data_IF_932066408403
#
_entry.id   IF_932066408403
#
_cell.length_a   1.000
_cell.length_b   1.000
_cell.length_c   1.000
_cell.angle_alpha   90.00
_cell.angle_beta   90.00
_cell.angle_gamma   90.00
#
_symmetry.space_group_name_H-M   'P 1'
#
loop_
_entity.id
_entity.type
_entity.pdbx_description
1 polymer ?
#
# COMPACT_ATOMS: atom_id res chain seq x y z
N UNK A 1 -4.60 -10.29 -1.40
CA UNK A 1 -5.16 -8.77 -0.86
C UNK A 1 -3.60 -8.85 0.38
N UNK A 2 -3.52 -7.48 0.87
CA UNK A 2 -2.48 -7.05 1.56
C UNK A 2 -3.23 -6.38 2.70
N UNK A 3 -2.86 -6.63 4.02
CA UNK A 3 -3.22 -5.73 4.99
C UNK A 3 -2.22 -4.85 4.99
N UNK A 4 -2.89 -3.28 4.94
CA UNK A 4 -2.46 -1.85 5.07
C UNK A 4 -2.78 -1.88 6.63
N UNK A 5 -1.21 -2.06 7.52
CA UNK A 5 -1.28 -1.60 8.88
C UNK A 5 -1.39 -0.35 9.16
N UNK A 6 -1.17 0.53 8.35
CA UNK A 6 -1.27 2.18 9.17
C UNK A 6 -2.49 2.28 9.96
N UNK A 7 -3.65 1.25 9.59
CA UNK A 7 -5.13 1.11 10.73
C UNK A 7 -4.37 0.70 11.74
N UNK A 8 -3.23 0.31 12.33
CA UNK A 8 -3.00 -0.09 13.36
C UNK A 8 -2.13 1.17 14.23
N UNK A 9 -1.94 1.93 13.38
CA UNK A 9 -1.18 3.34 13.62
C UNK A 9 -1.35 4.02 15.09
N UNK A 10 -2.60 4.30 15.49
CA UNK A 10 -3.02 4.95 16.43
C UNK A 10 -3.89 4.24 17.43
N UNK A 11 -4.40 2.83 17.07
CA UNK A 11 -5.07 1.93 17.34
C UNK A 11 -4.61 1.70 19.20
N UNK A 12 -5.47 1.48 20.02
CA UNK A 12 -5.01 0.83 21.24
C UNK A 12 -4.55 -0.39 21.18
N UNK A 13 -3.59 -1.42 22.34
CA UNK A 13 -2.89 -2.79 22.08
C UNK A 13 -4.47 -3.89 21.93
N UNK A 14 -5.35 -3.48 22.89
CA UNK A 14 -6.43 -4.37 22.73
C UNK A 14 -7.25 -4.41 21.48
N UNK A 15 -6.99 -3.30 20.76
CA UNK A 15 -7.74 -2.88 19.54
C UNK A 15 -6.93 -3.99 18.45
N UNK A 16 -5.77 -3.84 18.25
CA UNK A 16 -4.81 -4.40 17.63
C UNK A 16 -5.37 -6.05 17.50
N UNK A 17 -5.29 -6.62 18.82
CA UNK A 17 -5.37 -8.53 18.78
C UNK A 17 -6.33 -9.15 17.70
N UNK A 18 -7.44 -8.39 18.09
CA UNK A 18 -9.00 -9.16 17.20
C UNK A 18 -7.99 -8.94 15.33
N UNK A 19 -7.33 -7.87 15.63
CA UNK A 19 -6.77 -7.56 13.82
C UNK A 19 -6.24 -9.01 13.66
N UNK A 20 -5.18 -9.18 14.07
CA UNK A 20 -4.46 -10.89 14.23
C UNK A 20 -4.80 -11.71 13.75
N UNK A 21 -6.43 -12.27 14.57
CA UNK A 21 -7.31 -13.54 14.47
C UNK A 21 -7.90 -13.15 13.28
N UNK A 22 -8.18 -11.97 12.63
CA UNK A 22 -9.17 -11.87 11.45
C UNK A 22 -8.18 -12.04 10.26
N UNK A 23 -6.72 -11.04 9.93
CA UNK A 23 -6.05 -12.39 9.42
C UNK A 23 -5.87 -13.34 8.88
N UNK A 24 -6.00 -14.31 10.34
CA UNK A 24 -5.45 -16.04 10.05
C UNK A 24 -6.75 -16.51 9.29
N UNK A 25 -7.95 -15.84 9.98
CA UNK A 25 -9.25 -16.66 9.62
C UNK A 25 -9.37 -16.36 8.01
N UNK A 26 -9.24 -14.84 7.70
CA UNK A 26 -9.06 -14.75 6.16
C UNK A 26 -7.92 -14.87 5.24
N UNK A 27 -7.09 -15.97 5.80
CA UNK A 27 -5.99 -16.13 4.95
C UNK A 27 -4.79 -14.90 4.79
N UNK A 28 -5.06 -13.37 5.01
CA UNK A 28 -4.35 -12.48 4.58
C UNK A 28 -2.53 -12.79 5.20
N UNK A 29 -2.19 -13.07 4.40
CA UNK A 29 -0.60 -13.45 5.01
C UNK A 29 0.49 -11.99 4.18
N UNK A 30 0.16 -11.28 4.31
CA UNK A 30 1.07 -10.26 3.89
C UNK A 30 0.68 -8.88 4.52
N UNK A 31 1.49 -8.38 5.26
CA UNK A 31 1.43 -7.60 5.99
C UNK A 31 2.59 -6.15 5.28
N UNK A 32 1.73 -4.77 5.28
CA UNK A 32 2.70 -3.93 4.99
C UNK A 32 2.32 -2.90 6.03
N UNK A 33 3.32 -2.40 6.57
CA UNK A 33 3.44 -1.32 7.74
C UNK A 33 4.54 -0.33 6.80
N UNK A 34 4.92 0.96 7.93
CA UNK A 34 5.82 1.82 8.06
C UNK A 34 6.54 2.16 8.71
N UNK A 35 8.06 3.06 9.16
CA UNK A 35 8.33 3.52 10.23
C UNK A 35 7.36 4.81 10.38
N UNK A 36 6.62 5.17 9.76
CA UNK A 36 6.05 6.19 9.65
C UNK A 36 4.84 6.13 10.35
N UNK A 37 4.26 5.19 10.27
CA UNK A 37 2.67 4.58 10.94
C UNK A 37 2.86 4.57 12.11
N UNK A 38 3.11 5.57 13.22
CA UNK A 38 2.78 5.53 14.26
C UNK A 38 3.18 4.78 15.40
N UNK A 39 2.54 3.96 15.97
CA UNK A 39 2.69 2.30 16.51
C UNK A 39 2.64 1.39 15.67
N UNK A 40 2.25 1.33 14.65
CA UNK A 40 1.94 0.30 13.73
C UNK A 40 3.12 -1.11 13.53
N UNK A 41 4.68 -0.61 13.45
CA UNK A 41 5.62 -1.62 13.69
C UNK A 41 5.87 -2.14 15.04
N UNK A 42 5.60 -1.68 16.18
CA UNK A 42 5.56 -2.31 17.54
C UNK A 42 4.16 -2.87 17.85
N UNK A 43 3.31 -2.73 17.10
CA UNK A 43 2.38 -3.63 17.32
C UNK A 43 1.84 -5.21 16.07
N UNK A 44 2.67 -4.99 15.12
CA UNK A 44 3.09 -6.18 14.14
C UNK A 44 4.02 -6.72 15.02
N UNK A 45 5.16 -6.03 15.40
CA UNK A 45 6.41 -6.70 16.50
C UNK A 45 5.93 -7.57 17.44
N UNK A 46 4.53 -7.66 18.26
CA UNK A 46 4.31 -8.57 18.77
C UNK A 46 3.38 -9.83 18.27
N UNK A 47 2.95 -9.37 17.43
CA UNK A 47 2.64 -10.74 16.65
C UNK A 47 3.70 -11.76 15.72
N UNK A 48 4.97 -10.71 15.52
CA UNK A 48 6.04 -11.71 14.99
C UNK A 48 6.40 -12.61 16.10
N UNK A 49 6.55 -12.62 16.97
CA UNK A 49 6.88 -13.58 17.93
C UNK A 49 6.83 -14.82 17.98
N UNK A 50 5.35 -15.13 17.42
CA UNK A 50 5.00 -16.22 17.28
C UNK A 50 4.40 -16.79 15.57
N UNK A 51 4.12 -15.31 14.71
CA UNK A 51 3.73 -16.15 13.84
C UNK A 51 4.13 -15.12 12.39
N UNK A 52 5.86 -14.78 12.92
CA UNK A 52 6.44 -14.18 11.82
C UNK A 52 6.93 -14.93 10.51
N UNK A 53 6.55 -16.22 10.89
CA UNK A 53 6.68 -17.72 9.27
C UNK A 53 5.14 -17.56 8.38
N UNK A 54 4.07 -16.96 8.77
CA UNK A 54 2.82 -16.96 8.57
C UNK A 54 2.63 -15.37 7.35
N UNK A 55 3.50 -14.64 7.97
CA UNK A 55 3.34 -13.24 7.18
C UNK A 55 4.53 -13.29 6.40
N UNK A 56 4.42 -12.49 4.69
CA UNK A 56 5.02 -11.95 3.77
C UNK A 56 5.17 -10.62 4.69
N UNK A 57 6.33 -10.31 5.45
CA UNK A 57 6.34 -8.96 6.02
C UNK A 57 6.87 -7.45 5.43
N UNK A 58 6.08 -6.37 4.53
CA UNK A 58 6.72 -5.30 4.07
C UNK A 58 6.83 -4.01 5.00
N UNK A 59 7.95 -3.17 5.15
CA UNK A 59 8.07 -2.27 5.79
C UNK A 59 8.79 -0.46 5.28
N UNK A 60 8.87 0.10 4.96
CA UNK A 60 8.62 1.66 4.42
C UNK A 60 9.61 2.11 5.43
N UNK A 61 10.60 2.90 4.94
CA UNK A 61 11.49 4.01 5.12
C UNK A 61 10.90 5.65 4.40
N UNK A 62 10.93 6.52 4.90
CA UNK A 62 10.59 7.85 4.72
C UNK A 62 11.88 8.61 4.58
N UNK A 63 13.14 8.03 4.90
CA UNK A 63 14.18 8.76 4.54
C UNK A 63 14.57 8.44 3.44
N UNK A 64 15.85 9.90 3.25
CA UNK A 64 16.28 10.24 1.92
C UNK A 64 17.54 9.76 1.50
N UNK A 65 18.42 9.90 2.81
CA UNK A 65 20.18 9.65 2.41
C UNK A 65 19.86 8.29 3.40
N UNK A 66 21.11 7.72 2.68
CA UNK A 66 21.85 6.86 3.47
C UNK A 66 22.02 6.57 4.49
N UNK A 67 22.76 7.24 5.57
CA UNK A 67 22.76 7.09 6.55
C UNK A 67 21.74 6.71 7.78
N UNK A 68 20.27 7.96 7.01
CA UNK A 68 19.24 8.02 8.02
C UNK A 68 18.78 6.69 7.80
N UNK A 69 17.90 6.18 6.11
CA UNK A 69 17.55 5.05 5.70
C UNK A 69 17.89 4.12 6.07
N UNK A 70 19.30 3.82 6.49
CA UNK A 70 19.92 2.68 7.34
C UNK A 70 19.65 2.56 8.94
N UNK A 71 19.40 3.72 9.45
CA UNK A 71 19.52 3.56 10.71
C UNK A 71 17.80 3.68 11.30
N UNK A 72 17.00 4.28 10.16
CA UNK A 72 15.71 3.92 10.29
C UNK A 72 15.02 2.73 9.88
N UNK A 73 16.02 1.65 9.36
CA UNK A 73 15.46 0.28 8.95
C UNK A 73 15.84 -0.56 9.79
N UNK A 74 17.04 -0.15 11.00
CA UNK A 74 17.45 -0.97 11.44
C UNK A 74 16.64 -0.85 13.28
N UNK A 75 16.15 0.65 13.15
CA UNK A 75 14.54 0.91 13.97
C UNK A 75 13.20 0.18 13.73
N UNK A 76 13.65 -0.32 12.75
CA UNK A 76 12.17 -0.82 11.79
C UNK A 76 12.24 -2.27 12.60
N UNK A 77 13.09 -3.22 12.42
CA UNK A 77 13.40 -4.30 12.52
C UNK A 77 13.48 -4.46 14.25
N UNK A 78 14.29 -3.59 14.96
CA UNK A 78 13.86 -3.40 16.05
C UNK A 78 12.19 -3.60 16.81
N UNK A 79 11.37 -2.86 16.33
CA UNK A 79 10.15 -2.67 16.52
C UNK A 79 9.50 -3.44 15.78
N UNK A 80 9.82 -3.78 15.25
CA UNK A 80 9.17 -5.02 14.34
C UNK A 80 9.36 -6.73 14.89
N UNK A 81 10.75 -6.84 15.65
CA UNK A 81 10.65 -7.80 16.82
C UNK A 81 11.50 -8.95 15.73
N UNK A 82 12.39 -8.11 14.57
CA UNK A 82 12.88 -9.70 13.63
C UNK A 82 13.91 -9.22 12.93
N UNK A 83 15.00 -10.01 12.95
CA UNK A 83 15.90 -10.24 12.22
C UNK A 83 16.03 -9.83 10.56
N UNK A 84 14.70 -9.84 9.83
CA UNK A 84 14.92 -9.97 8.87
C UNK A 84 13.38 -9.33 8.38
N UNK A 85 12.95 -8.47 7.33
CA UNK A 85 11.31 -8.53 6.53
C UNK A 85 11.90 -8.48 5.48
N UNK A 86 10.60 -9.08 4.49
CA UNK A 86 10.34 -9.81 3.43
C UNK A 86 10.57 -8.29 2.26
N UNK A 87 10.35 -7.36 2.19
CA UNK A 87 10.48 -6.22 1.49
C UNK A 87 10.26 -5.12 2.41
N UNK A 88 11.48 -4.20 1.60
CA UNK A 88 11.50 -2.91 2.39
C UNK A 88 11.45 -1.88 1.02
N UNK A 89 10.42 -0.57 1.29
CA UNK A 89 10.55 0.10 0.04
C UNK A 89 10.41 1.73 0.44
N UNK A 90 11.09 2.55 -0.35
CA UNK A 90 10.96 3.58 -0.47
C UNK A 90 9.57 4.41 -0.06
N UNK A 91 9.56 5.17 0.83
CA UNK A 91 8.26 6.04 0.94
C UNK A 91 7.75 7.04 0.14
N UNK A 92 6.62 7.13 -0.08
CA UNK A 92 5.99 8.25 -0.81
C UNK A 92 7.06 9.01 -1.66
N UNK A 93 7.62 8.06 -2.53
CA UNK A 93 8.25 8.53 -3.37
C UNK A 93 8.63 9.58 -4.14
N UNK A 94 7.78 10.70 -4.81
CA UNK A 94 7.16 11.44 -5.33
C UNK A 94 8.11 13.00 -5.93
N UNK A 95 8.10 13.26 -4.96
CA UNK A 95 9.02 14.74 -5.24
C UNK A 95 10.32 14.41 -6.41
N UNK A 96 10.23 15.27 -7.17
CA UNK A 96 11.68 15.20 -7.73
C UNK A 96 13.11 14.95 -7.28
N UNK A 97 12.85 16.04 -6.71
CA UNK A 97 14.37 16.46 -5.66
C UNK A 97 14.73 15.78 -4.31
N UNK A 98 13.66 14.89 -4.12
CA UNK A 98 14.02 13.94 -3.12
C UNK A 98 13.88 12.63 -3.64
N UNK A 99 13.68 12.10 -4.68
CA UNK A 99 13.86 11.03 -5.80
C UNK A 99 15.21 11.33 -6.36
N UNK A 100 15.69 12.28 -6.92
CA UNK A 100 17.15 12.17 -7.14
C UNK A 100 18.09 11.91 -5.62
N UNK A 101 17.36 12.45 -4.89
CA UNK A 101 18.76 12.79 -3.51
C UNK A 101 18.59 10.81 -3.08
N UNK A 102 17.07 10.23 -2.74
CA UNK A 102 17.12 8.58 -2.41
C UNK A 102 17.71 7.77 -3.93
N UNK A 103 17.61 7.74 -4.58
CA UNK A 103 18.08 7.25 -5.84
C UNK A 103 19.58 7.75 -6.68
N UNK A 104 19.97 8.63 -5.44
CA UNK A 104 21.52 8.96 -6.18
C UNK A 104 22.53 8.81 -5.22
N UNK A 105 23.82 9.14 -5.49
CA UNK A 105 24.69 8.64 -4.85
C UNK A 105 24.83 9.00 -2.96
N UNK A 106 24.58 8.21 -2.73
CA UNK A 106 24.30 7.94 -0.63
C UNK A 106 22.95 8.34 -0.58
N UNK A 107 22.20 8.04 -1.01
CA UNK A 107 20.90 8.05 -1.15
C UNK A 107 20.39 6.89 -0.47
N UNK A 108 19.02 6.87 -0.20
CA UNK A 108 18.44 5.84 0.43
C UNK A 108 18.36 4.49 -0.20
N UNK A 109 18.16 4.41 -1.85
CA UNK A 109 18.51 3.31 -1.99
C UNK A 109 19.77 2.32 -2.30
N UNK A 110 20.76 3.07 -1.51
CA UNK A 110 22.46 2.20 -1.45
C UNK A 110 22.15 1.52 -0.04
N UNK A 111 21.35 2.32 0.78
CA UNK A 111 21.17 1.20 2.28
C UNK A 111 19.95 -0.07 2.33
N UNK A 112 18.88 0.48 1.09
CA UNK A 112 18.79 -0.90 0.74
C UNK A 112 18.97 -1.94 -0.05
N UNK A 113 19.80 -1.81 -0.72
CA UNK A 113 20.49 -2.89 -1.40
C UNK A 113 21.49 -3.58 -0.79
N UNK A 114 22.06 -2.19 -0.11
CA UNK A 114 22.95 -3.15 1.28
C UNK A 114 22.33 -4.07 2.51
N UNK A 115 20.89 -3.62 2.96
CA UNK A 115 20.16 -4.22 3.94
C UNK A 115 19.92 -5.49 2.84
N UNK A 116 20.14 -5.82 1.55
CA UNK A 116 19.41 -6.97 0.90
C UNK A 116 20.65 -7.90 0.41
N UNK A 117 22.00 -7.20 0.49
CA UNK A 117 23.11 -8.23 0.60
C UNK A 117 23.28 -8.67 1.85
N UNK A 118 23.08 -8.30 3.04
CA UNK A 118 23.21 -8.53 4.26
C UNK A 118 21.98 -9.74 5.00
N UNK A 119 21.16 -9.89 3.91
CA UNK A 119 19.94 -10.94 4.33
C UNK A 119 19.01 -10.35 5.22
N UNK A 120 19.16 -9.03 5.26
CA UNK A 120 17.95 -8.61 6.41
C UNK A 120 16.95 -7.94 5.40
N UNK A 121 16.90 -7.87 4.00
CA UNK A 121 15.65 -7.83 3.35
C UNK A 121 15.68 -8.57 2.21
N UNK A 122 14.66 -9.32 1.59
CA UNK A 122 14.55 -10.23 0.16
C UNK A 122 14.73 -9.63 -1.02
N UNK A 123 13.54 -8.01 -0.88
CA UNK A 123 13.30 -7.65 -2.27
C UNK A 123 13.13 -6.00 -1.69
N UNK A 124 13.43 -5.25 -2.93
CA UNK A 124 13.16 -3.81 -2.62
C UNK A 124 12.03 -3.00 -3.31
N UNK A 125 10.86 -2.25 -3.00
CA UNK A 125 9.97 -1.69 -3.77
C UNK A 125 10.10 0.16 -3.54
N UNK A 126 9.13 0.68 -4.05
CA UNK A 126 9.15 1.98 -4.12
C UNK A 126 7.66 2.63 -3.98
N UNK A 127 6.76 3.53 -3.39
CA UNK A 127 5.67 3.75 -3.16
C UNK A 127 5.29 5.47 -3.26
N UNK A 128 4.31 5.95 -3.48
CA UNK A 128 4.11 6.82 -3.57
C UNK A 128 2.48 7.14 -3.95
N UNK A 129 2.30 8.59 -4.13
CA UNK A 129 0.44 9.07 -4.03
C UNK A 129 0.25 9.87 -5.17
N UNK A 130 -0.43 10.51 -5.15
CA UNK A 130 -0.93 12.08 -6.32
C UNK A 130 -1.24 11.57 -7.98
N UNK A 131 -1.20 11.99 -8.77
CA UNK A 131 -1.22 11.86 -10.21
C UNK A 131 -0.68 11.76 -10.80
N UNK A 132 0.81 12.12 -10.59
CA UNK A 132 2.12 11.95 -11.14
C UNK A 132 2.71 10.80 -10.76
N UNK A 133 2.44 9.75 -10.30
CA UNK A 133 3.28 8.76 -9.47
C UNK A 133 3.56 7.26 -10.44
N UNK A 134 2.53 7.32 -11.27
CA UNK A 134 2.53 6.30 -11.76
C UNK A 134 3.88 6.19 -13.33
N UNK A 135 4.15 7.68 -13.56
CA UNK A 135 4.92 8.37 -14.36
C UNK A 135 6.39 8.26 -13.04
N UNK A 136 6.64 8.63 -12.38
CA UNK A 136 7.41 8.71 -11.22
C UNK A 136 7.90 7.15 -11.23
N UNK A 137 7.04 6.17 -10.74
CA UNK A 137 7.55 5.01 -10.83
C UNK A 137 8.14 3.98 -11.92
N UNK A 138 7.22 4.74 -13.58
CA UNK A 138 8.18 4.34 -14.74
C UNK A 138 9.68 4.86 -14.58
N UNK A 139 9.53 6.14 -14.16
CA UNK A 139 11.97 6.30 -14.29
C UNK A 139 12.17 5.90 -13.15
N UNK A 140 11.61 5.50 -11.80
CA UNK A 140 12.05 4.86 -10.72
C UNK A 140 12.18 2.97 -11.40
N UNK A 141 11.69 2.61 -11.96
CA UNK A 141 11.98 1.08 -12.74
C UNK A 141 13.07 1.45 -14.17
N UNK A 142 13.39 2.63 -15.06
CA UNK A 142 14.17 2.39 -15.66
C UNK A 142 15.50 2.50 -14.95
N UNK A 143 15.36 3.45 -13.57
CA UNK A 143 17.05 3.96 -12.77
C UNK A 143 17.51 2.28 -11.83
N UNK A 144 16.37 1.56 -11.09
CA UNK A 144 17.17 0.51 -10.78
C UNK A 144 15.11 -0.74 -10.83
N UNK A 145 15.86 -1.43 -10.80
CA UNK A 145 15.06 -3.09 -10.47
C UNK A 145 14.10 -3.27 -9.65
N UNK A 146 12.93 -2.32 -9.45
CA UNK A 146 12.56 -2.97 -7.85
C UNK A 146 11.49 -3.45 -8.34
N UNK A 147 11.68 -4.57 -7.72
CA UNK A 147 10.59 -5.83 -7.14
C UNK A 147 9.02 -5.29 -6.98
N UNK A 148 8.65 -4.10 -6.70
CA UNK A 148 7.53 -3.86 -6.19
C UNK A 148 7.12 -2.17 -6.32
N UNK A 149 6.12 -2.06 -6.93
CA UNK A 149 5.65 -0.74 -6.81
C UNK A 149 4.39 -0.55 -6.16
N UNK A 150 3.75 0.90 -5.79
CA UNK A 150 2.90 1.09 -4.80
C UNK A 150 2.04 2.36 -5.44
N UNK A 151 0.93 2.45 -5.77
CA UNK A 151 0.12 3.87 -5.94
C UNK A 151 -1.15 3.63 -5.93
N UNK A 152 -2.24 4.76 -6.06
CA UNK A 152 -3.45 4.69 -6.06
C UNK A 152 -4.03 3.80 -6.84
N UNK A 153 -4.95 3.30 -6.83
CA UNK A 153 -5.84 2.25 -8.09
C UNK A 153 -7.33 2.20 -7.39
N UNK A 154 -8.29 3.17 -8.28
CA UNK A 154 -9.66 3.55 -7.88
C UNK A 154 -10.17 3.90 -9.20
N UNK A 155 -11.68 3.57 -9.28
CA UNK A 155 -12.46 4.40 -10.75
C UNK A 155 -11.90 6.26 -10.94
N UNK A 156 -12.44 6.80 -10.01
CA UNK A 156 -12.39 7.79 -9.83
C UNK A 156 -11.00 8.50 -10.38
N UNK A 157 -9.58 8.23 -9.92
CA UNK A 157 -8.49 8.08 -10.46
C UNK A 157 -8.10 7.59 -11.73
N UNK A 158 -9.15 6.78 -12.07
CA UNK A 158 -8.54 6.18 -13.67
C UNK A 158 -9.56 7.02 -14.92
N UNK A 159 -10.38 7.90 -13.85
CA UNK A 159 -10.95 9.25 -14.91
C UNK A 159 -10.52 10.24 -15.71
N UNK A 160 -9.03 10.24 -14.87
CA UNK A 160 -7.93 11.26 -14.79
C UNK A 160 -7.22 10.43 -16.49
N UNK A 161 -7.35 11.19 -17.40
CA UNK A 161 -6.57 10.59 -18.65
C UNK A 161 -5.47 10.10 -18.55
N UNK A 162 -3.96 11.59 -17.99
CA UNK A 162 -3.18 10.96 -18.11
C UNK A 162 -2.78 10.30 -17.03
N UNK A 163 -3.35 10.28 -16.12
CA UNK A 163 -3.24 9.40 -14.98
C UNK A 163 -3.36 7.67 -15.20
N UNK A 164 -4.26 7.95 -15.77
CA UNK A 164 -4.94 6.17 -16.74
C UNK A 164 -4.04 5.57 -17.95
N UNK A 165 -3.13 6.68 -18.48
CA UNK A 165 -2.31 6.45 -19.54
C UNK A 165 -1.26 6.05 -19.09
N UNK A 166 -0.53 6.89 -17.88
CA UNK A 166 0.47 6.31 -17.17
C UNK A 166 0.66 5.05 -16.18
N UNK A 167 -0.43 4.83 -15.60
CA UNK A 167 -0.85 3.39 -15.17
C UNK A 167 -0.98 2.54 -15.92
N UNK A 168 -1.71 2.46 -17.31
CA UNK A 168 -1.39 1.30 -17.86
C UNK A 168 -0.32 1.09 -18.53
N UNK A 169 0.71 2.26 -18.61
CA UNK A 169 2.45 1.74 -19.04
C UNK A 169 2.88 1.42 -18.48
N UNK A 170 2.35 1.79 -16.89
CA UNK A 170 3.58 1.21 -16.23
C UNK A 170 3.06 -0.32 -15.69
N UNK A 171 1.78 -0.90 -15.70
CA UNK A 171 1.22 -1.86 -15.81
C UNK A 171 1.77 -2.57 -16.78
N UNK A 172 2.31 -2.51 -17.82
CA UNK A 172 2.44 -3.07 -19.08
C UNK A 172 4.20 -3.61 -18.52
N UNK A 173 5.18 -2.33 -18.12
CA UNK A 173 5.91 -2.78 -17.80
C UNK A 173 6.51 -3.20 -16.68
N UNK A 174 5.69 -3.50 -15.56
CA UNK A 174 5.31 -4.07 -14.72
C UNK A 174 5.30 -5.63 -14.68
N UNK A 175 3.96 -6.14 -15.90
CA UNK A 175 3.67 -7.50 -16.13
C UNK A 175 4.97 -8.13 -17.00
N UNK A 176 5.53 -7.29 -17.73
CA UNK A 176 7.12 -7.76 -18.66
C UNK A 176 8.24 -7.82 -17.54
N UNK A 177 8.08 -7.04 -17.29
CA UNK A 177 9.41 -7.40 -16.14
C UNK A 177 9.32 -8.71 -14.37
N UNK A 178 8.13 -8.76 -14.25
CA UNK A 178 7.52 -9.26 -12.81
C UNK A 178 7.35 -8.57 -12.03
N UNK A 179 7.47 -6.97 -11.76
CA UNK A 179 7.53 -6.43 -10.77
C UNK A 179 5.81 -6.55 -10.26
N UNK A 180 5.79 -6.40 -8.61
CA UNK A 180 4.87 -6.42 -8.30
C UNK A 180 3.56 -5.30 -8.23
N UNK A 181 2.45 -4.64 -8.69
CA UNK A 181 1.76 -3.74 -8.42
C UNK A 181 0.84 -3.65 -7.31
N UNK A 182 1.28 -3.31 -6.20
CA UNK A 182 0.89 -3.20 -5.23
C UNK A 182 -0.35 -1.68 -5.22
N UNK A 183 -1.62 -1.91 -4.89
CA UNK A 183 -2.46 -1.07 -4.92
C UNK A 183 -3.14 -0.15 -3.65
N UNK A 184 -3.91 0.76 -3.57
CA UNK A 184 -3.77 1.67 -2.46
C UNK A 184 -5.19 2.58 -2.77
N UNK A 185 -6.00 2.86 -1.74
CA UNK A 185 -7.01 3.46 -2.13
C UNK A 185 -8.46 2.79 -2.58
N UNK A 186 -8.30 1.52 -2.88
CA UNK A 186 -9.36 1.20 -3.47
C UNK A 186 -10.68 0.87 -3.23
N UNK A 187 -10.97 1.77 -2.10
CA UNK A 187 -12.61 2.22 -1.24
C UNK A 187 -12.88 3.65 -1.13
N UNK A 188 -12.07 4.25 -2.08
CA UNK A 188 -12.13 6.13 -1.65
C UNK A 188 -13.44 6.58 -2.26
N UNK A 189 -14.32 6.65 -1.70
CA UNK A 189 -15.68 7.46 -2.00
C UNK A 189 -14.69 9.11 -2.35
N UNK A 190 -14.42 9.84 -1.78
CA UNK A 190 -14.14 11.39 -2.12
C UNK A 190 -13.03 11.96 -1.01
N UNK A 191 -12.45 12.96 -1.39
CA UNK A 191 -11.74 13.82 0.18
C UNK A 191 -12.36 14.15 0.74
N UNK A 192 -12.17 14.12 2.19
CA UNK A 192 -13.03 14.34 3.11
C UNK A 192 -13.30 16.27 2.92
N UNK A 193 -12.51 17.32 2.46
CA UNK A 193 -12.63 18.51 2.32
C UNK A 193 -13.21 19.05 4.09
N UNK A 194 -14.28 19.80 4.07
CA UNK A 194 -14.75 20.15 5.17
C UNK A 194 -15.44 19.37 6.25
N UNK A 195 -15.87 18.16 5.66
CA UNK A 195 -16.59 17.57 6.44
C UNK A 195 -16.37 16.50 7.67
N UNK A 196 -16.94 16.53 8.53
CA UNK A 196 -16.49 15.70 9.40
C UNK A 196 -15.80 13.94 9.41
N UNK A 197 -14.46 14.29 9.84
CA UNK A 197 -13.86 12.74 9.58
C UNK A 197 -14.36 11.43 10.18
N UNK A 198 -15.32 10.42 10.09
CA UNK A 198 -16.05 9.58 10.46
C UNK A 198 -15.11 8.52 10.84
N UNK A 199 -14.06 8.58 9.92
CA UNK A 199 -13.22 7.58 9.91
C UNK A 199 -11.60 7.55 9.76
N UNK A 200 -10.75 6.58 10.64
CA UNK A 200 -9.39 7.30 9.97
C UNK A 200 -8.46 7.76 9.00
N UNK A 201 -9.36 7.14 7.82
CA UNK A 201 -8.90 7.05 6.66
C UNK A 201 -8.85 8.81 6.13
N UNK A 202 -7.53 9.40 5.49
CA UNK A 202 -7.51 10.64 5.12
C UNK A 202 -8.20 11.16 3.89
N UNK A 203 -9.26 10.14 3.85
CA UNK A 203 -10.61 10.18 2.70
C UNK A 203 -11.36 9.33 3.37
N UNK A 204 -12.89 10.35 2.52
CA UNK A 204 -13.90 9.60 2.97
C UNK A 204 -14.43 8.21 2.19
N UNK A 205 -14.89 6.97 2.75
CA UNK A 205 -14.31 5.69 1.99
C UNK A 205 -15.77 5.15 2.25
N UNK A 206 -16.28 4.26 0.91
CA UNK A 206 -16.82 3.57 0.74
C UNK A 206 -17.17 2.55 2.33
N UNK A 207 -18.41 2.82 2.84
CA UNK A 207 -18.82 2.15 3.99
C UNK A 207 -20.43 1.19 3.79
N UNK A 208 -21.07 1.05 2.57
CA UNK A 208 -21.73 0.19 2.07
C UNK A 208 -21.32 -1.19 1.96
N UNK A 209 -21.58 -2.74 2.08
CA UNK A 209 -20.73 -3.53 1.73
C UNK A 209 -21.16 -3.77 0.54
N UNK A 210 -22.39 -3.47 -0.17
CA UNK A 210 -22.09 -3.49 -2.01
C UNK A 210 -21.52 -2.56 -2.30
N UNK A 211 -21.44 -1.62 -1.72
CA UNK A 211 -20.18 -1.30 -3.11
C UNK A 211 -18.91 -0.97 -2.42
N UNK A 212 -18.61 -1.33 -1.61
CA UNK A 212 -17.07 -2.04 -1.00
C UNK A 212 -16.92 -3.71 -1.76
N UNK A 213 -18.19 -4.45 -2.36
CA UNK A 213 -17.69 -4.90 -3.21
C UNK A 213 -17.13 -4.91 -4.34
N UNK A 214 -18.38 -3.99 -4.72
CA UNK A 214 -17.68 -3.42 -6.08
C UNK A 214 -16.59 -3.05 -6.20
N UNK A 215 -16.18 -1.97 -5.69
CA UNK A 215 -14.70 -1.45 -5.46
C UNK A 215 -13.63 -2.56 -5.45
N UNK A 216 -14.06 -3.48 -4.52
CA UNK A 216 -12.70 -4.17 -4.11
C UNK A 216 -12.78 -5.95 -5.35
N UNK A 217 -13.85 -6.06 -5.61
CA UNK A 217 -13.70 -7.01 -7.00
C UNK A 217 -13.56 -6.41 -8.24
N UNK A 218 -13.36 -4.83 -8.76
CA UNK A 218 -13.02 -4.56 -9.74
C UNK A 218 -11.38 -4.07 -9.46
N UNK A 219 -11.05 -4.02 -8.35
CA UNK A 219 -9.19 -3.58 -7.82
C UNK A 219 -9.01 -5.24 -8.40
N UNK A 220 -9.75 -5.91 -7.82
CA UNK A 220 -8.96 -8.05 -7.56
C UNK A 220 -9.23 -8.39 -9.18
N UNK A 221 -10.03 -8.30 -9.79
CA UNK A 221 -10.06 -8.39 -11.01
C UNK A 221 -8.94 -8.31 -12.09
N UNK A 222 -8.32 -7.00 -11.84
CA UNK A 222 -7.14 -6.72 -12.70
C UNK A 222 -6.21 -7.75 -12.28
N UNK A 223 -5.69 -8.48 -13.37
CA UNK A 223 -3.97 -9.30 -13.42
C UNK A 223 -3.35 -8.90 -12.88
N UNK A 224 -2.49 -9.24 -12.10
CA UNK A 224 -0.84 -8.78 -11.33
C UNK A 224 -1.09 -7.55 -10.57
N UNK A 225 -2.01 -7.46 -9.93
CA UNK A 225 -2.51 -5.94 -8.87
C UNK A 225 -3.03 -6.85 -7.63
N UNK A 226 -2.22 -6.10 -6.73
CA UNK A 226 -2.49 -6.51 -5.09
C UNK A 226 -3.31 -5.41 -4.39
N UNK A 227 -3.98 -5.75 -3.91
CA UNK A 227 -4.78 -4.52 -3.34
C UNK A 227 -4.79 -4.02 -1.73
N UNK A 228 -4.08 -3.42 -1.21
CA UNK A 228 -3.73 -2.70 0.47
C UNK A 228 -5.42 -2.47 0.69
N UNK A 229 -5.57 -2.61 1.89
CA UNK A 229 -6.94 -2.52 3.08
C UNK A 229 -6.69 -0.87 3.49
N UNK A 230 -7.92 -0.28 3.36
CA UNK A 230 -8.18 1.20 4.14
C UNK A 230 -7.61 1.33 5.33
N UNK A 231 -6.95 2.11 5.79
CA UNK A 231 -6.35 2.39 7.39
C UNK A 231 -7.43 2.33 8.24
N UNK A 232 -8.20 2.06 8.00
CA UNK A 232 -9.13 2.01 9.19
C UNK A 232 -9.61 0.63 9.85
N UNK A 233 -9.71 0.66 10.88
CA UNK A 233 -9.95 -1.01 11.33
C UNK A 233 -11.48 -1.76 11.48
N UNK A 234 -12.52 -1.04 11.80
CA UNK A 234 -13.53 -1.12 11.22
C UNK A 234 -13.90 -1.21 9.98
N UNK A 235 -13.53 -0.83 8.88
CA UNK A 235 -13.81 -1.26 7.56
C UNK A 235 -12.82 -2.73 7.42
N UNK A 236 -11.82 -3.23 7.85
CA UNK A 236 -11.11 -4.51 7.58
C UNK A 236 -12.09 -6.31 7.35
N UNK A 237 -13.24 -5.79 7.94
CA UNK A 237 -14.22 -7.24 8.24
C UNK A 237 -15.04 -6.73 6.90
N UNK A 238 -15.26 -6.11 6.26
CA UNK A 238 -16.22 -5.60 4.85
C UNK A 238 -15.43 -5.76 4.05
N UNK A 239 -14.04 -5.23 4.12
CA UNK A 239 -13.33 -5.54 3.04
C UNK A 239 -12.70 -6.47 2.57
N UNK A 240 -12.42 -7.82 3.48
CA UNK A 240 -12.21 -8.86 3.37
C UNK A 240 -13.09 -9.85 3.18
N UNK A 241 -14.47 -9.66 3.80
CA UNK A 241 -15.52 -10.24 3.41
C UNK A 241 -15.82 -10.31 1.80
N UNK A 242 -15.58 -8.93 1.57
CA UNK A 242 -16.25 -8.87 -0.37
C UNK A 242 -14.15 -9.45 -1.09
N UNK A 243 -13.45 -9.25 -0.41
CA UNK A 243 -12.67 -10.12 -1.04
C UNK A 243 -12.68 -11.26 -0.95
N UNK A 244 -12.69 -12.26 -0.10
CA UNK A 244 -13.33 -13.44 0.16
C UNK A 244 -14.29 -14.14 -1.15
N UNK A 245 -14.68 -13.24 -1.44
CA UNK A 245 -16.30 -13.10 -2.57
C UNK A 245 -16.02 -13.29 -3.99
N UNK A 246 -14.93 -12.29 -3.94
CA UNK A 246 -14.40 -11.69 -5.47
C UNK A 246 -14.39 -13.06 -6.63
N UNK A 247 -15.01 -12.58 -7.55
CA UNK A 247 -15.76 -13.41 -8.82
C UNK A 247 -15.62 -12.85 -10.01
N UNK A 248 -16.60 -12.35 -10.82
CA UNK A 248 -16.75 -11.94 -11.87
C UNK A 248 -16.40 -10.19 -11.50
N UNK A 249 -15.58 -9.84 -12.55
CA UNK A 249 -14.82 -8.49 -12.66
C UNK A 249 -16.36 -7.03 -13.08
N UNK A 250 -16.43 -6.63 -11.96
CA UNK A 250 -17.61 -5.37 -12.10
C UNK A 250 -17.45 -4.64 -13.65
N UNK A 251 -18.64 -4.66 -14.45
CA UNK A 251 -18.13 -3.77 -16.09
C UNK A 251 -17.89 -2.25 -15.67
N UNK A 252 -17.48 -1.91 -16.66
CA UNK A 252 -17.34 -0.27 -16.67
C UNK A 252 -19.10 0.28 -16.72
N UNK A 253 -19.25 -0.03 -16.51
CA UNK A 253 -21.13 0.24 -16.79
C UNK A 253 -21.72 0.18 -14.75
N UNK A 254 -21.16 -0.97 -14.24
CA UNK A 254 -21.47 -0.81 -12.93
C UNK A 254 -20.82 -0.38 -12.09
N UNK A 255 -19.52 0.07 -12.15
CA UNK A 255 -18.79 0.81 -11.33
C UNK A 255 -19.18 2.76 -12.30
N UNK A 256 -19.30 2.95 -12.88
CA UNK A 256 -20.11 4.33 -13.48
C UNK A 256 -21.10 4.58 -12.81
N UNK A 257 -22.17 3.80 -12.70
CA UNK A 257 -23.14 3.80 -12.02
C UNK A 257 -22.93 4.04 -10.08
N UNK A 258 -22.28 3.58 -9.95
CA UNK A 258 -21.73 3.42 -8.62
C UNK A 258 -20.86 4.88 -8.47
N UNK A 259 -20.49 5.26 -9.29
CA UNK A 259 -19.43 6.65 -9.07
C UNK A 259 -20.76 7.63 -9.10
N UNK A 260 -21.58 7.41 -9.99
CA UNK A 260 -22.31 8.92 -10.43
C UNK A 260 -24.11 8.60 -8.61
N UNK A 261 -23.91 7.77 -8.46
CA UNK A 261 -24.84 7.00 -7.54
C UNK A 261 -24.61 7.60 -6.14
N UNK A 262 -22.78 7.76 -5.82
CA UNK A 262 -22.70 7.52 -4.73
C UNK A 262 -21.59 9.58 -4.62
N UNK A 263 -21.71 9.94 -5.83
CA UNK A 263 -20.70 11.71 -6.46
C UNK A 263 -19.68 11.00 -5.70
N UNK A 264 -18.79 10.29 -6.27
CA UNK A 264 -17.10 9.86 -5.97
C UNK A 264 -16.54 10.73 -6.94
N UNK A 265 -15.31 11.04 -6.08
CA UNK A 265 -15.00 11.80 -6.58
C UNK A 265 -13.26 11.61 -6.41
N UNK A 266 -12.74 12.29 -7.38
CA UNK A 266 -10.64 11.41 -7.12
C UNK A 266 -10.16 12.74 -6.03
N UNK A 267 -9.09 11.40 -5.20
CA UNK A 267 -7.91 12.17 -3.54
C UNK A 267 -7.15 13.01 -4.48
N UNK A 268 -6.98 12.82 -5.57
CA UNK A 268 -5.76 14.26 -6.26
C UNK A 268 -6.19 14.68 -7.56
N UNK A 269 -5.99 15.73 -7.72
CA UNK A 269 -6.26 16.31 -8.97
C UNK A 269 -5.10 16.85 -10.12
#
# INVERSE_FOLDING_TARGET
MIFGAAALGRAQDEEAAPILELLLEYGINHIDTAAMYGRSERRVGTWMDSHRKDFFLATKTGERTYQKARDQFHHSLERLRVDSVDLLQLHNLVEPAEWETALGPGGALEAAVEAREQGLVRFIGVTGHGTTIAAMHLRSLERFPFDSVLLPYNVPMMQNAQYASDFEALATVCAERGVAMQTIKGITLRPWDEREHTHDTWYEPLTDQADIDLAVHWVLGRPNVFLNTAADMSLLPSVFDAASRAGDTPSDAEMQALVERRSMAPLFT
#
